data_IF_473323390670
#
_entry.id   IF_473323390670
#
_cell.length_a   1.000
_cell.length_b   1.000
_cell.length_c   1.000
_cell.angle_alpha   90.00
_cell.angle_beta   90.00
_cell.angle_gamma   90.00
#
_symmetry.space_group_name_H-M   'P 1'
#
loop_
_entity.id
_entity.type
_entity.pdbx_description
1 polymer ?
#
# COMPACT_ATOMS: atom_id res chain seq x y z
N UNK A 1 14.63 -9.37 -24.31
CA UNK A 1 14.78 -8.17 -25.22
C UNK A 1 14.21 -6.81 -24.51
N UNK A 2 14.68 -6.03 -23.95
CA UNK A 2 14.24 -5.22 -22.97
C UNK A 2 13.72 -3.87 -24.14
N UNK A 3 12.86 -3.46 -23.78
CA UNK A 3 12.14 -2.47 -24.29
C UNK A 3 13.06 -1.15 -24.14
N UNK A 4 13.63 -0.07 -25.76
CA UNK A 4 14.76 0.55 -25.43
C UNK A 4 14.51 1.74 -24.28
N UNK A 5 13.22 1.67 -24.20
CA UNK A 5 12.88 3.34 -22.95
C UNK A 5 12.73 2.48 -21.86
N UNK A 6 12.79 1.37 -21.03
CA UNK A 6 13.27 0.85 -20.56
C UNK A 6 15.04 0.31 -19.74
N UNK A 7 15.54 0.50 -20.81
CA UNK A 7 16.57 0.22 -20.58
C UNK A 7 17.82 0.90 -19.75
N UNK A 8 17.37 2.38 -19.76
CA UNK A 8 17.85 3.16 -19.38
C UNK A 8 17.53 3.58 -17.99
N UNK A 9 16.42 2.97 -17.55
CA UNK A 9 15.67 3.51 -15.69
C UNK A 9 16.57 2.54 -14.48
N UNK A 10 17.52 3.59 -13.84
CA UNK A 10 17.91 2.73 -12.99
C UNK A 10 17.21 2.55 -11.64
N UNK A 11 16.37 1.59 -11.41
CA UNK A 11 15.38 2.02 -10.49
C UNK A 11 16.20 1.80 -8.66
N UNK A 12 16.54 2.95 -8.39
CA UNK A 12 16.91 3.57 -6.73
C UNK A 12 16.39 3.12 -5.94
N UNK A 13 16.43 1.90 -5.23
CA UNK A 13 15.92 1.34 -4.03
C UNK A 13 16.20 1.88 -3.00
N UNK A 14 15.72 2.87 -2.75
CA UNK A 14 15.88 3.87 -1.47
C UNK A 14 15.87 2.78 -0.38
N UNK A 15 14.27 2.27 0.31
CA UNK A 15 13.55 1.47 1.17
C UNK A 15 15.00 0.89 1.38
N UNK A 16 15.11 -0.22 0.88
CA UNK A 16 15.57 -1.68 1.15
C UNK A 16 16.96 -1.73 1.16
N UNK A 17 17.86 -0.34 1.15
CA UNK A 17 18.88 0.05 1.38
C UNK A 17 19.09 0.60 2.81
N UNK A 18 18.33 1.33 2.86
CA UNK A 18 18.02 1.79 4.52
C UNK A 18 17.87 0.78 5.68
N UNK A 19 16.89 0.04 4.79
CA UNK A 19 16.57 -1.09 5.65
C UNK A 19 17.80 -2.12 5.99
N UNK A 20 18.61 -2.63 4.66
CA UNK A 20 20.11 -3.50 5.16
C UNK A 20 20.95 -2.04 6.02
N UNK A 21 20.69 -1.39 6.08
CA UNK A 21 21.44 -0.46 6.66
C UNK A 21 21.32 -0.22 8.60
N UNK A 22 20.54 -0.58 8.68
CA UNK A 22 19.39 -0.96 9.81
C UNK A 22 19.70 -2.09 10.21
N UNK A 23 19.66 -3.36 9.63
CA UNK A 23 19.96 -4.67 10.13
C UNK A 23 21.34 -4.82 10.24
N UNK A 24 21.94 -3.75 9.68
CA UNK A 24 24.00 -3.91 9.65
C UNK A 24 24.55 -3.27 11.05
N UNK A 25 23.30 -2.33 11.09
CA UNK A 25 23.87 -1.35 12.43
C UNK A 25 23.15 -2.47 13.48
N UNK A 26 21.97 -2.92 13.33
CA UNK A 26 21.64 -4.06 14.55
C UNK A 26 22.69 -5.15 15.17
N UNK A 27 22.96 -5.80 14.12
CA UNK A 27 24.17 -6.54 14.24
C UNK A 27 25.58 -6.25 14.89
N UNK A 28 25.84 -4.72 14.62
CA UNK A 28 27.13 -4.50 15.10
C UNK A 28 26.93 -3.95 15.98
N UNK A 29 26.06 -3.33 17.03
CA UNK A 29 25.43 -2.09 17.55
C UNK A 29 24.59 -3.00 18.58
N UNK A 30 24.12 -4.09 18.72
CA UNK A 30 22.72 -4.76 19.47
C UNK A 30 21.28 -4.25 19.16
N UNK A 31 21.02 -5.37 19.30
CA UNK A 31 19.27 -4.64 18.94
C UNK A 31 18.75 -3.53 19.87
N UNK A 32 19.03 -3.85 21.48
CA UNK A 32 18.54 -2.78 21.58
C UNK A 32 19.04 -1.53 21.98
N UNK A 33 19.91 -1.06 20.83
CA UNK A 33 20.83 0.10 20.46
C UNK A 33 20.04 0.81 19.49
N UNK A 34 19.74 -0.25 18.67
CA UNK A 34 18.58 0.44 17.31
C UNK A 34 17.46 0.31 17.25
N UNK A 35 16.66 1.26 16.72
CA UNK A 35 15.19 1.47 16.67
C UNK A 35 15.20 0.96 14.83
N UNK A 36 14.95 0.32 14.43
CA UNK A 36 14.53 -0.09 13.01
C UNK A 36 12.72 0.14 12.92
N UNK A 37 12.73 1.74 12.67
CA UNK A 37 11.60 1.92 11.89
C UNK A 37 11.13 2.23 10.18
N UNK A 38 12.47 1.55 9.30
CA UNK A 38 12.60 1.51 7.72
C UNK A 38 11.56 0.94 7.24
N UNK A 39 10.76 0.05 7.56
CA UNK A 39 9.69 -0.66 7.06
C UNK A 39 8.36 -0.41 7.77
N UNK A 40 6.97 -0.25 7.29
CA UNK A 40 5.76 -0.36 7.70
C UNK A 40 5.38 -1.50 8.26
N UNK A 41 5.91 -1.93 9.06
CA UNK A 41 5.64 -3.53 9.74
C UNK A 41 5.67 -3.20 11.09
N UNK A 42 4.18 -3.36 11.81
CA UNK A 42 4.45 -3.16 13.13
C UNK A 42 4.68 -4.52 13.98
N UNK A 43 5.87 -4.18 14.54
CA UNK A 43 6.38 -4.81 15.57
C UNK A 43 5.94 -5.20 17.16
N UNK A 44 5.23 -6.17 18.00
CA UNK A 44 5.28 -6.37 19.22
C UNK A 44 6.45 -6.00 20.04
N UNK A 45 6.18 -5.85 21.25
CA UNK A 45 7.18 -5.87 22.29
C UNK A 45 8.08 -6.48 22.48
N UNK A 46 8.21 -7.75 21.83
CA UNK A 46 9.44 -8.66 21.62
C UNK A 46 9.92 -8.96 20.44
N UNK A 47 9.76 -8.15 19.87
CA UNK A 47 10.37 -7.93 18.58
C UNK A 47 9.73 -8.82 17.04
N UNK A 48 8.96 -9.53 17.60
CA UNK A 48 7.88 -10.22 16.89
C UNK A 48 7.28 -9.67 15.68
N UNK A 49 6.68 -9.60 14.71
CA UNK A 49 5.87 -9.12 13.56
C UNK A 49 4.53 -9.40 14.09
N UNK A 50 4.14 -8.30 14.14
CA UNK A 50 2.58 -8.41 14.92
C UNK A 50 1.60 -8.86 13.64
N UNK A 51 1.51 -9.79 14.40
CA UNK A 51 -0.65 -10.39 12.93
C UNK A 51 -1.68 -10.08 13.89
N UNK A 52 -2.46 -10.35 13.15
CA UNK A 52 -4.02 -10.47 13.51
C UNK A 52 -4.37 -11.83 13.84
N UNK A 53 -4.50 -12.61 14.89
CA UNK A 53 -4.39 -13.83 14.97
C UNK A 53 -5.57 -14.58 14.44
N UNK A 54 -6.64 -13.54 15.13
CA UNK A 54 -8.40 -13.65 14.31
C UNK A 54 -8.50 -14.60 12.43
N UNK A 55 -7.01 -13.61 12.09
CA UNK A 55 -7.16 -13.78 10.53
C UNK A 55 -6.26 -14.43 10.26
N UNK A 56 -4.84 -14.55 10.74
CA UNK A 56 -4.58 -16.14 10.53
C UNK A 56 -4.97 -17.31 11.02
N UNK A 57 -5.95 -17.73 11.86
CA UNK A 57 -6.88 -18.58 12.48
C UNK A 57 -7.69 -19.20 11.03
N UNK A 58 -8.76 -17.99 10.75
CA UNK A 58 -9.45 -18.26 9.81
C UNK A 58 -8.56 -18.88 8.54
N UNK A 59 -7.52 -17.96 8.18
CA UNK A 59 -6.85 -18.35 6.81
C UNK A 59 -5.90 -19.74 6.54
N UNK A 60 -5.78 -20.30 8.31
CA UNK A 60 -5.15 -21.72 8.30
C UNK A 60 -6.16 -22.96 8.27
N UNK A 61 -7.60 -22.63 8.76
CA UNK A 61 -8.46 -23.81 8.17
C UNK A 61 -9.14 -23.44 7.14
N UNK A 62 -8.65 -22.45 6.46
CA UNK A 62 -9.35 -22.71 4.69
C UNK A 62 -8.80 -23.79 3.99
N UNK A 63 -10.07 -24.73 3.33
CA UNK A 63 -10.08 -25.54 2.67
C UNK A 63 -8.49 -25.56 1.71
N UNK A 64 -7.47 -26.01 1.25
CA UNK A 64 -6.31 -25.96 0.35
C UNK A 64 -7.05 -25.50 -1.11
N UNK A 65 -8.28 -26.51 -1.27
CA UNK A 65 -9.25 -25.61 -3.04
C UNK A 65 -9.27 -24.17 -2.78
N UNK A 66 -10.05 -24.00 -1.58
CA UNK A 66 -10.26 -22.21 -1.55
C UNK A 66 -9.02 -21.45 -1.88
N UNK A 67 -7.40 -21.27 -1.05
CA UNK A 67 -6.09 -21.20 -1.12
C UNK A 67 -5.84 -21.35 -2.67
N UNK A 68 -5.74 -22.71 -3.60
CA UNK A 68 -5.16 -22.91 -4.16
C UNK A 68 -5.88 -22.73 -5.53
N UNK A 69 -7.60 -22.11 -5.01
CA UNK A 69 -8.53 -21.95 -6.32
C UNK A 69 -8.43 -21.18 -7.33
N UNK A 70 -8.25 -20.87 -8.78
CA UNK A 70 -8.95 -19.61 -9.55
C UNK A 70 -10.09 -18.76 -9.08
N UNK A 71 -9.61 -17.63 -9.19
CA UNK A 71 -10.17 -16.51 -9.00
C UNK A 71 -11.83 -16.75 -9.26
N UNK A 72 -12.87 -16.68 -8.91
CA UNK A 72 -13.85 -16.50 -9.38
C UNK A 72 -14.43 -15.37 -10.07
N UNK A 73 -14.06 -14.43 -9.69
CA UNK A 73 -14.02 -12.96 -10.15
C UNK A 73 -13.04 -12.22 -10.14
N UNK A 74 -12.79 -11.13 -11.25
CA UNK A 74 -11.80 -10.08 -11.17
C UNK A 74 -11.86 -9.23 -10.10
N UNK A 75 -12.87 -8.84 -10.26
CA UNK A 75 -12.95 -7.34 -9.17
C UNK A 75 -13.16 -8.18 -7.46
N UNK A 76 -13.23 -9.29 -7.26
CA UNK A 76 -13.43 -9.70 -5.39
C UNK A 76 -14.56 -10.30 -5.75
N UNK A 77 -15.01 -11.45 -5.10
CA UNK A 77 -16.50 -11.98 -4.19
C UNK A 77 -17.39 -10.88 -4.18
N UNK A 78 -18.69 -11.38 -3.97
CA UNK A 78 -19.66 -10.23 -3.58
C UNK A 78 -19.65 -10.19 -2.24
N UNK A 79 -19.10 -11.61 -1.40
CA UNK A 79 -19.05 -11.24 0.19
C UNK A 79 -17.06 -10.24 0.72
N UNK A 80 -16.39 -10.12 -0.36
CA UNK A 80 -15.25 -9.49 0.17
C UNK A 80 -15.64 -8.18 -0.54
N UNK A 81 -16.42 -7.63 -1.01
CA UNK A 81 -16.79 -6.27 -1.48
C UNK A 81 -17.85 -5.70 -0.03
N UNK A 82 -18.82 -7.14 0.12
CA UNK A 82 -19.32 -6.25 1.27
C UNK A 82 -18.35 -5.90 2.19
N UNK A 83 -17.90 -7.32 2.99
CA UNK A 83 -16.77 -7.02 4.05
C UNK A 83 -16.09 -5.61 3.90
N UNK A 84 -15.75 -5.42 3.22
CA UNK A 84 -15.11 -3.76 2.78
C UNK A 84 -15.12 -2.87 3.04
N UNK A 85 -16.59 -2.90 2.45
CA UNK A 85 -17.90 -1.69 2.99
C UNK A 85 -18.31 -1.50 4.59
N UNK A 86 -18.33 -2.77 4.76
CA UNK A 86 -18.81 -2.83 6.24
C UNK A 86 -17.14 -2.61 7.18
N UNK A 87 -16.24 -2.93 7.10
CA UNK A 87 -15.02 -2.82 7.85
C UNK A 87 -14.46 -1.35 7.47
N UNK A 88 -14.90 -0.13 6.07
CA UNK A 88 -14.63 0.97 5.93
C UNK A 88 -15.83 2.04 7.10
N UNK A 89 -17.16 1.46 6.80
CA UNK A 89 -18.22 2.38 6.70
C UNK A 89 -19.42 2.00 8.07
N UNK A 90 -18.69 1.18 8.45
CA UNK A 90 -19.91 0.23 9.57
C UNK A 90 -20.55 -0.81 8.80
N UNK A 91 -21.85 -1.50 10.15
CA UNK A 91 -22.73 -1.84 9.66
C UNK A 91 -23.99 -1.07 9.12
N UNK A 92 -23.92 -0.03 9.20
CA UNK A 92 -25.02 0.66 8.58
C UNK A 92 -24.42 1.14 7.43
N UNK A 93 -23.40 1.18 6.97
CA UNK A 93 -22.22 1.39 5.87
C UNK A 93 -23.73 1.77 4.35
N UNK A 94 -25.10 1.22 4.04
CA UNK A 94 -26.08 1.47 3.58
C UNK A 94 -27.33 2.73 3.45
N UNK A 95 -27.16 3.06 4.68
CA UNK A 95 -27.85 4.23 4.97
C UNK A 95 -27.06 5.48 4.97
N UNK A 96 -25.30 5.10 5.18
CA UNK A 96 -24.16 6.10 4.88
C UNK A 96 -24.29 5.85 3.81
N UNK A 97 -23.98 5.29 2.87
CA UNK A 97 -23.60 5.45 1.49
C UNK A 97 -24.86 5.66 0.46
N UNK A 98 -26.29 6.39 1.18
CA UNK A 98 -27.52 6.28 0.23
C UNK A 98 -27.31 7.52 -0.60
N UNK A 99 -27.69 7.55 -1.89
CA UNK A 99 -27.07 8.48 -2.97
C UNK A 99 -25.77 8.56 -3.10
N UNK A 100 -24.59 7.90 -2.85
CA UNK A 100 -23.43 7.76 -3.19
C UNK A 100 -23.40 6.09 -4.34
N UNK A 101 -22.61 6.59 -5.14
CA UNK A 101 -21.61 5.67 -6.09
C UNK A 101 -20.85 4.70 -4.93
N UNK A 102 -20.55 3.57 -5.00
CA UNK A 102 -19.63 2.89 -4.40
C UNK A 102 -19.19 1.57 -4.96
N UNK A 103 -18.36 1.73 -5.05
CA UNK A 103 -17.58 0.50 -5.77
C UNK A 103 -16.25 -0.36 -4.90
N UNK A 104 -16.34 -1.51 -4.78
CA UNK A 104 -15.06 -2.79 -4.30
C UNK A 104 -14.32 -3.23 -5.34
N UNK A 105 -13.35 -3.11 -5.58
CA UNK A 105 -12.05 -4.00 -6.33
C UNK A 105 -11.09 -4.16 -5.53
N UNK A 106 -10.81 -5.56 -5.59
CA UNK A 106 -9.75 -6.74 -5.29
C UNK A 106 -8.60 -5.86 -6.18
N UNK A 107 -7.92 -5.70 -5.53
CA UNK A 107 -6.16 -5.10 -6.22
C UNK A 107 -5.05 -6.14 -5.67
N UNK A 108 -3.70 -6.37 -6.30
CA UNK A 108 -2.52 -6.94 -5.47
C UNK A 108 -2.30 -5.76 -4.38
N UNK A 109 -2.98 -5.79 -3.14
CA UNK A 109 -2.36 -4.54 -2.08
C UNK A 109 -2.28 -3.36 -2.63
N UNK A 110 -2.04 -2.30 -1.82
CA UNK A 110 -2.60 -0.82 -1.67
C UNK A 110 -1.68 -0.05 -3.33
N UNK A 111 -0.37 -1.40 -3.58
CA UNK A 111 0.38 -1.08 -5.01
C UNK A 111 -0.15 -1.30 -5.90
N UNK A 112 -1.32 -2.24 -5.82
CA UNK A 112 -1.88 -2.76 -6.95
C UNK A 112 -3.03 -1.45 -6.90
N UNK A 113 -3.98 -1.17 -6.17
CA UNK A 113 -5.11 0.01 -5.60
C UNK A 113 -4.39 1.36 -6.60
N UNK A 114 -3.38 1.66 -5.91
CA UNK A 114 -2.92 3.33 -6.72
C UNK A 114 -2.27 3.36 -7.89
N UNK A 115 -1.36 1.96 -8.51
CA UNK A 115 -1.44 2.09 -9.56
C UNK A 115 -2.58 1.95 -10.79
N UNK A 116 -3.71 0.90 -10.31
CA UNK A 116 -4.95 0.95 -11.17
C UNK A 116 -5.80 2.20 -11.25
N UNK A 117 -5.51 3.07 -10.00
CA UNK A 117 -6.23 4.33 -9.64
C UNK A 117 -5.46 5.51 -11.01
N UNK A 118 -3.79 5.21 -11.30
CA UNK A 118 -2.78 6.47 -11.46
C UNK A 118 -3.39 5.88 -13.39
N UNK A 119 -3.45 4.60 -13.66
CA UNK A 119 -3.98 3.69 -14.75
C UNK A 119 -5.31 4.42 -15.24
N UNK A 120 -6.24 4.67 -14.75
CA UNK A 120 -7.49 4.85 -14.88
C UNK A 120 -7.89 5.90 -14.90
N UNK A 121 -7.63 6.67 -14.16
CA UNK A 121 -7.72 8.05 -13.76
C UNK A 121 -7.10 9.09 -14.48
N UNK A 122 -6.31 9.06 -15.00
CA UNK A 122 -4.95 10.20 -15.45
C UNK A 122 -4.38 9.24 -17.04
N UNK A 123 -4.70 10.19 -17.78
CA UNK A 123 -4.37 10.49 -19.54
C UNK A 123 -2.41 10.95 -19.35
N UNK A 124 -2.02 10.93 -20.70
CA UNK A 124 -0.65 11.10 -20.53
C UNK A 124 -0.45 12.65 -20.97
N UNK A 125 0.40 13.17 -20.25
CA UNK A 125 0.26 14.34 -19.75
C UNK A 125 -0.09 15.05 -18.83
N UNK A 126 -1.05 14.52 -18.17
CA UNK A 126 -2.03 15.10 -17.05
C UNK A 126 -0.83 15.47 -15.73
N UNK A 127 -1.73 15.92 -14.74
CA UNK A 127 -0.79 16.64 -13.85
C UNK A 127 -0.97 15.20 -12.57
N UNK A 128 0.13 14.77 -11.50
CA UNK A 128 -0.49 14.48 -10.26
C UNK A 128 0.39 15.10 -9.31
N UNK A 129 -0.70 15.89 -8.06
CA UNK A 129 -0.45 16.62 -7.06
C UNK A 129 -0.19 15.17 -6.20
N UNK A 130 1.21 15.04 -5.16
CA UNK A 130 1.61 14.18 -4.41
C UNK A 130 2.14 15.24 -3.11
N UNK A 131 1.80 14.87 -1.83
CA UNK A 131 2.07 15.92 -0.65
C UNK A 131 3.96 15.50 -0.75
N UNK A 132 4.54 16.81 -0.19
CA UNK A 132 5.84 16.43 -0.07
C UNK A 132 6.78 15.19 0.52
N UNK A 133 5.65 15.04 1.57
CA UNK A 133 5.81 13.56 2.74
C UNK A 133 5.06 12.27 1.74
N UNK A 134 5.62 11.34 1.70
CA UNK A 134 5.28 10.81 0.74
C UNK A 134 5.79 9.57 0.42
N UNK A 135 5.19 8.25 0.03
CA UNK A 135 5.91 6.80 -0.15
C UNK A 135 6.14 7.12 -1.90
N UNK A 136 7.95 6.89 -1.71
CA UNK A 136 8.42 7.10 -2.88
C UNK A 136 8.18 6.27 -3.96
N UNK A 137 7.80 5.03 -4.20
CA UNK A 137 7.06 4.56 -5.23
C UNK A 137 5.50 5.09 -5.56
N UNK A 138 4.93 6.05 -5.50
CA UNK A 138 4.29 6.96 -5.88
C UNK A 138 4.93 7.39 -7.13
N UNK A 139 6.07 8.26 -7.19
CA UNK A 139 6.40 9.07 -8.26
C UNK A 139 7.18 7.98 -8.99
N UNK A 140 7.56 6.82 -8.63
CA UNK A 140 7.64 6.01 -9.76
C UNK A 140 6.49 5.20 -10.72
N UNK A 141 5.82 5.20 -9.76
CA UNK A 141 4.25 4.60 -10.41
C UNK A 141 3.51 5.96 -11.85
N UNK A 142 3.49 6.90 -11.07
CA UNK A 142 3.11 8.29 -11.94
C UNK A 142 4.16 8.09 -13.42
N UNK A 143 5.72 8.16 -12.84
CA UNK A 143 6.54 8.53 -14.15
C UNK A 143 6.77 7.61 -15.15
N UNK A 144 5.45 6.37 -15.08
CA UNK A 144 6.01 5.35 -16.06
C UNK A 144 4.51 5.57 -17.09
N UNK A 145 3.46 6.83 -16.97
CA UNK A 145 2.88 6.66 -17.72
C UNK A 145 2.39 8.33 -17.72
N UNK A 146 3.14 9.41 -16.76
CA UNK A 146 2.99 11.01 -16.92
C UNK A 146 4.17 11.43 -16.78
N UNK A 147 4.03 12.68 -17.64
CA UNK A 147 5.29 13.62 -17.87
C UNK A 147 5.64 14.48 -16.49
N UNK A 148 4.56 15.05 -15.60
CA UNK A 148 4.45 15.51 -14.72
C UNK A 148 4.08 15.23 -13.39
N UNK A 149 4.57 15.23 -12.57
CA UNK A 149 4.89 15.20 -11.09
C UNK A 149 4.80 17.15 -10.20
N UNK A 150 3.79 16.99 -9.86
CA UNK A 150 3.90 18.22 -8.78
C UNK A 150 3.94 17.82 -7.47
N UNK A 151 5.13 18.25 -6.62
CA UNK A 151 4.76 17.79 -4.82
C UNK A 151 4.26 19.34 -4.20
N UNK A 152 3.10 19.13 -3.63
CA UNK A 152 2.82 20.13 -3.12
C UNK A 152 3.56 20.32 -1.37
N UNK A 153 3.91 21.24 -1.23
CA UNK A 153 3.85 21.33 0.87
C UNK A 153 3.09 21.22 1.03
N UNK A 154 1.91 21.00 2.00
CA UNK A 154 1.19 21.43 2.92
C UNK A 154 2.11 22.07 4.17
N UNK A 155 1.69 23.36 3.78
CA UNK A 155 2.43 23.78 5.15
C UNK A 155 0.91 23.92 6.27
N UNK A 156 0.83 22.86 6.88
CA UNK A 156 0.14 22.45 8.03
C UNK A 156 0.77 23.89 9.09
N UNK A 157 -0.51 24.73 9.45
CA UNK A 157 -0.30 25.63 10.41
C UNK A 157 -0.27 24.65 11.33
N UNK A 158 0.66 24.53 12.58
CA UNK A 158 0.64 24.03 13.78
C UNK A 158 -0.54 23.40 14.28
N UNK A 159 -0.81 22.30 14.02
CA UNK A 159 -1.66 21.44 15.14
C UNK A 159 -0.49 20.98 16.35
N UNK A 160 -1.36 22.02 17.28
CA UNK A 160 -1.13 21.65 18.46
C UNK A 160 -1.68 20.43 18.88
N UNK A 161 -0.58 19.31 18.94
CA UNK A 161 -1.05 18.01 18.94
C UNK A 161 -1.09 17.85 20.79
N UNK A 162 -2.20 18.02 21.32
CA UNK A 162 -2.53 18.06 22.80
C UNK A 162 -2.19 16.46 23.26
#
# INVERSE_FOLDING_TARGET
MIAKDLGERKLVDKVFSVAKKAKDAMAELGEEKVVNATIGSLYDETGKLAVLDTAMKVYKELPPEEIAGYASAFTGTPEYKESVKISLFGRDYKEFLKGHYTEVLATPGGTGAISNSIKNYLGYGDTLLLPKWLWSPYILMAKEKMEIVISIIYLMKKIDLI
#
